data_IF_104624305565
#
_entry.id   IF_104624305565
#
_cell.length_a   1.000
_cell.length_b   1.000
_cell.length_c   1.000
_cell.angle_alpha   90.00
_cell.angle_beta   90.00
_cell.angle_gamma   90.00
#
_symmetry.space_group_name_H-M   'P 1'
#
loop_
_entity.id
_entity.type
_entity.pdbx_description
1 polymer ?
#
# COMPACT_ATOMS: atom_id res chain seq x y z
N UNK A 1 40.20 52.30 -70.90
CA UNK A 1 40.59 51.51 -70.00
C UNK A 1 39.63 52.03 -68.61
N UNK A 2 38.45 51.42 -68.66
CA UNK A 2 37.09 51.60 -67.55
C UNK A 2 37.52 50.92 -66.51
N UNK A 3 37.85 51.40 -65.41
CA UNK A 3 37.88 50.36 -64.16
C UNK A 3 36.33 50.48 -63.36
N UNK A 4 36.17 49.27 -63.11
CA UNK A 4 34.70 49.20 -63.01
C UNK A 4 34.53 48.67 -61.64
N UNK A 5 34.44 49.36 -60.21
CA UNK A 5 34.70 49.04 -59.15
C UNK A 5 32.98 48.46 -58.51
N UNK A 6 33.30 47.05 -58.17
CA UNK A 6 32.11 46.24 -58.13
C UNK A 6 32.05 46.42 -56.18
N UNK A 7 30.95 47.11 -55.55
CA UNK A 7 30.31 47.00 -54.42
C UNK A 7 29.88 45.92 -54.15
N UNK A 8 30.52 45.14 -52.98
CA UNK A 8 29.59 44.26 -52.24
C UNK A 8 29.23 44.67 -51.34
N UNK A 9 27.44 44.50 -51.55
CA UNK A 9 26.86 44.83 -50.23
C UNK A 9 27.08 43.40 -49.62
N UNK A 10 27.03 43.58 -47.86
CA UNK A 10 27.09 42.00 -47.67
C UNK A 10 25.81 42.55 -46.34
N UNK A 11 24.53 41.59 -46.86
CA UNK A 11 23.49 41.90 -46.00
C UNK A 11 24.24 41.22 -44.65
N UNK A 12 24.17 41.86 -43.66
CA UNK A 12 24.19 41.18 -42.52
C UNK A 12 22.45 41.18 -41.88
N UNK A 13 22.16 39.42 -41.87
CA UNK A 13 20.85 39.27 -41.34
C UNK A 13 21.14 39.36 -40.08
N UNK A 14 20.25 40.19 -39.80
CA UNK A 14 19.90 40.49 -38.24
C UNK A 14 18.75 39.47 -37.90
N UNK A 15 19.22 38.00 -37.31
CA UNK A 15 18.64 37.24 -36.87
C UNK A 15 18.41 38.02 -35.04
N UNK A 16 16.62 38.07 -35.50
CA UNK A 16 16.13 38.93 -34.10
C UNK A 16 15.95 37.34 -33.23
N UNK A 17 16.75 37.51 -32.08
CA UNK A 17 16.24 36.13 -31.22
C UNK A 17 15.21 36.78 -30.63
N UNK A 18 14.32 35.79 -30.95
CA UNK A 18 12.65 35.83 -29.94
C UNK A 18 12.97 35.60 -28.82
N UNK A 19 12.75 37.08 -27.97
CA UNK A 19 12.92 37.02 -26.80
C UNK A 19 11.65 35.82 -26.21
N UNK A 20 12.26 34.33 -25.45
CA UNK A 20 11.59 33.14 -25.06
C UNK A 20 10.63 34.08 -23.71
N UNK A 21 9.30 33.72 -23.89
CA UNK A 21 8.36 33.57 -23.41
C UNK A 21 8.40 33.74 -22.08
N UNK A 22 7.95 34.59 -21.04
CA UNK A 22 8.64 34.30 -19.45
C UNK A 22 7.58 32.76 -18.98
N UNK A 23 7.76 32.22 -18.18
CA UNK A 23 7.21 31.26 -17.99
C UNK A 23 5.88 31.91 -16.92
N UNK A 24 5.07 31.16 -16.81
CA UNK A 24 3.69 31.81 -16.02
C UNK A 24 3.85 30.07 -15.01
N UNK A 25 2.81 30.74 -13.70
CA UNK A 25 2.47 29.44 -12.92
C UNK A 25 1.25 29.65 -12.27
N UNK A 26 0.15 29.35 -12.71
CA UNK A 26 -0.83 29.48 -11.76
C UNK A 26 -1.20 28.23 -11.10
N UNK A 27 -1.38 28.73 -9.87
CA UNK A 27 -2.25 27.61 -8.72
C UNK A 27 -3.61 27.93 -8.67
N UNK A 28 -4.65 26.96 -8.76
CA UNK A 28 -5.73 26.61 -8.60
C UNK A 28 -6.36 28.29 -9.15
N UNK A 29 -5.85 28.44 -10.52
CA UNK A 29 -6.32 29.59 -11.44
C UNK A 29 -5.77 31.42 -11.37
N UNK A 30 -5.32 30.99 -10.06
CA UNK A 30 -4.36 32.00 -9.94
C UNK A 30 -3.07 32.32 -10.13
N UNK A 31 -2.62 33.52 -10.45
CA UNK A 31 -0.82 33.14 -11.30
C UNK A 31 -0.23 33.86 -10.40
N UNK A 32 0.93 33.02 -9.73
CA UNK A 32 2.08 33.10 -9.20
C UNK A 32 2.75 33.88 -9.39
N UNK A 33 3.24 34.87 -8.57
CA UNK A 33 4.06 36.19 -8.42
C UNK A 33 5.43 35.78 -7.98
N UNK A 34 6.73 36.03 -8.78
CA UNK A 34 8.07 35.89 -8.03
C UNK A 34 8.80 36.89 -8.06
N UNK A 35 10.05 36.75 -7.20
CA UNK A 35 11.03 37.60 -7.04
C UNK A 35 12.09 37.48 -7.87
N UNK A 36 12.21 35.98 -7.40
CA UNK A 36 13.26 35.82 -9.29
C UNK A 36 12.29 34.42 -10.24
N UNK A 37 12.44 34.88 -11.19
CA UNK A 37 11.32 34.24 -12.73
C UNK A 37 11.63 32.65 -12.06
N UNK A 38 10.55 31.85 -12.89
CA UNK A 38 10.65 30.56 -13.00
C UNK A 38 12.17 30.34 -13.95
N UNK A 39 12.65 29.07 -13.68
CA UNK A 39 13.66 28.69 -14.64
C UNK A 39 13.74 26.93 -15.10
N UNK A 40 13.95 27.33 -16.71
CA UNK A 40 14.16 26.05 -17.04
C UNK A 40 15.13 25.83 -16.99
N UNK A 41 15.45 24.63 -16.45
CA UNK A 41 16.98 23.86 -16.07
C UNK A 41 17.05 22.56 -16.13
N UNK A 42 17.44 21.72 -16.91
CA UNK A 42 17.93 20.28 -17.64
C UNK A 42 16.27 20.17 -17.65
N UNK A 43 15.25 20.31 -18.28
CA UNK A 43 13.88 20.09 -18.43
C UNK A 43 13.15 20.25 -17.59
N UNK A 44 13.40 20.63 -16.24
CA UNK A 44 12.80 20.99 -14.61
C UNK A 44 12.87 22.22 -14.52
N UNK A 45 11.08 22.81 -14.64
CA UNK A 45 11.26 23.95 -13.86
C UNK A 45 11.13 24.34 -12.13
N UNK A 46 11.94 25.26 -12.06
CA UNK A 46 12.58 25.56 -10.69
C UNK A 46 11.39 27.03 -10.50
N UNK A 47 10.97 26.64 -9.05
CA UNK A 47 10.21 27.86 -8.84
C UNK A 47 10.48 28.54 -7.61
N UNK A 48 10.26 30.19 -6.93
CA UNK A 48 10.75 30.06 -5.72
C UNK A 48 9.82 29.34 -4.67
N UNK A 49 10.38 28.68 -3.63
CA UNK A 49 10.15 27.60 -2.22
C UNK A 49 8.83 28.17 -1.90
N UNK A 50 9.07 29.33 -1.21
CA UNK A 50 8.22 30.42 -0.47
C UNK A 50 6.83 30.63 -1.32
N UNK A 51 7.00 31.19 -2.52
CA UNK A 51 5.97 31.18 -2.68
C UNK A 51 4.46 30.12 -3.76
N UNK A 52 5.10 29.53 -4.23
CA UNK A 52 4.73 27.75 -4.51
C UNK A 52 3.96 27.33 -2.62
N UNK A 53 5.17 27.03 -2.12
CA UNK A 53 3.92 26.29 -0.45
C UNK A 53 3.23 27.29 0.01
N UNK A 54 3.43 28.50 0.14
CA UNK A 54 2.05 29.96 0.88
C UNK A 54 1.26 29.41 -0.29
N UNK A 55 1.22 29.44 -1.88
CA UNK A 55 0.44 29.57 -2.39
C UNK A 55 -0.76 28.14 -2.60
N UNK A 56 0.16 27.06 -1.75
CA UNK A 56 -0.56 25.47 -1.86
C UNK A 56 -0.94 25.42 0.02
N UNK A 57 -1.07 26.64 0.48
CA UNK A 57 -1.86 26.70 1.82
C UNK A 57 -1.05 25.82 2.99
N UNK A 58 0.41 25.97 2.74
CA UNK A 58 1.57 25.21 3.31
C UNK A 58 2.11 26.35 4.54
N UNK A 59 1.94 25.67 5.81
CA UNK A 59 2.80 26.56 6.65
C UNK A 59 4.44 26.30 6.15
N UNK A 60 5.27 27.61 6.30
CA UNK A 60 6.95 27.01 6.18
C UNK A 60 7.81 27.46 6.94
N UNK A 61 9.02 27.10 7.02
CA UNK A 61 9.83 27.11 7.81
C UNK A 61 11.39 27.16 7.39
N UNK A 62 12.53 27.73 6.90
CA UNK A 62 13.32 27.70 6.49
C UNK A 62 14.79 28.00 7.42
N UNK A 63 15.52 27.27 7.83
CA UNK A 63 16.74 26.90 8.71
C UNK A 63 17.89 27.37 7.65
N UNK A 64 18.47 28.79 7.65
CA UNK A 64 19.33 28.86 7.15
C UNK A 64 20.72 28.42 7.38
N UNK A 65 21.07 27.34 8.61
CA UNK A 65 22.49 27.12 8.83
C UNK A 65 22.21 25.46 7.86
N UNK A 66 21.67 24.58 8.64
CA UNK A 66 21.29 23.66 7.53
C UNK A 66 20.45 23.79 6.49
N UNK A 67 20.29 24.80 5.59
CA UNK A 67 20.12 25.65 4.20
C UNK A 67 18.42 24.28 4.14
N UNK A 68 18.09 24.23 5.19
CA UNK A 68 16.75 23.32 4.93
C UNK A 68 15.11 23.89 4.94
N UNK A 69 14.45 23.58 4.35
CA UNK A 69 12.84 24.24 3.66
C UNK A 69 12.65 22.93 4.61
N UNK A 70 11.47 23.51 5.39
CA UNK A 70 10.29 22.54 5.89
C UNK A 70 9.33 23.63 5.88
N UNK A 71 7.91 22.11 4.91
CA UNK A 71 6.73 22.59 5.29
C UNK A 71 5.98 22.18 5.20
N UNK A 72 4.35 22.30 6.04
CA UNK A 72 3.32 21.47 6.57
C UNK A 72 1.97 21.86 6.12
N UNK A 73 1.36 21.10 5.28
CA UNK A 73 -0.25 21.22 5.34
C UNK A 73 -0.31 21.99 6.23
N UNK A 74 -2.02 22.56 6.18
CA UNK A 74 -2.57 23.03 7.47
C UNK A 74 -3.28 22.27 8.00
N UNK A 75 -3.42 21.24 7.56
CA UNK A 75 -4.41 19.61 8.63
C UNK A 75 -3.12 18.75 9.11
N UNK A 76 -1.76 19.23 9.07
CA UNK A 76 -0.65 18.71 9.17
C UNK A 76 -0.36 17.17 8.99
N UNK A 77 -0.98 16.87 8.06
CA UNK A 77 -1.38 15.57 7.24
C UNK A 77 0.10 15.17 6.62
N UNK A 78 0.90 15.91 6.18
CA UNK A 78 2.05 16.29 4.96
C UNK A 78 3.26 17.53 5.41
N UNK A 79 4.05 16.52 5.87
CA UNK A 79 5.28 17.57 5.84
C UNK A 79 6.52 17.09 4.94
N UNK A 80 6.83 17.85 4.69
CA UNK A 80 8.34 17.85 3.11
C UNK A 80 9.27 18.84 3.97
N UNK A 81 10.27 18.08 4.11
CA UNK A 81 11.60 18.80 4.15
C UNK A 81 12.75 18.50 2.91
N UNK A 82 13.09 19.73 2.73
CA UNK A 82 14.38 19.83 1.47
C UNK A 82 15.91 20.63 1.87
N UNK A 83 16.82 19.84 1.55
CA UNK A 83 17.66 20.45 1.53
C UNK A 83 18.65 21.07 -0.03
N UNK A 84 19.09 22.20 0.36
CA UNK A 84 19.24 22.81 -0.87
C UNK A 84 20.80 22.06 -1.16
N UNK A 85 20.82 21.76 -2.55
CA UNK A 85 21.92 21.05 -2.97
C UNK A 85 22.14 19.33 -2.65
N UNK A 86 20.86 18.98 -2.01
CA UNK A 86 20.58 17.73 -1.70
C UNK A 86 19.38 16.75 -2.91
N UNK A 87 19.62 15.70 -3.52
CA UNK A 87 18.39 15.10 -3.79
C UNK A 87 17.99 13.80 -3.03
N UNK A 88 18.24 14.42 -1.74
CA UNK A 88 17.26 13.61 -1.05
C UNK A 88 15.86 14.58 -0.65
N UNK A 89 14.73 14.24 -0.27
CA UNK A 89 13.85 14.94 0.07
C UNK A 89 13.27 14.17 1.74
N UNK A 90 12.63 14.50 2.85
CA UNK A 90 11.99 13.43 3.92
C UNK A 90 10.65 14.15 3.64
N UNK A 91 9.34 13.23 3.41
CA UNK A 91 8.21 13.38 3.23
C UNK A 91 7.82 12.29 3.92
N UNK A 92 6.71 12.95 5.03
CA UNK A 92 5.91 12.52 5.87
C UNK A 92 6.89 11.62 6.59
N UNK A 93 8.26 11.85 7.34
CA UNK A 93 9.27 11.24 7.71
C UNK A 93 9.88 9.71 6.77
N UNK A 94 9.97 9.91 5.64
CA UNK A 94 10.43 8.76 5.21
C UNK A 94 11.35 9.65 4.05
N UNK A 95 12.65 9.01 3.51
CA UNK A 95 13.51 9.25 2.66
C UNK A 95 12.48 9.25 1.56
N UNK A 96 12.85 9.98 0.61
CA UNK A 96 12.52 10.44 -0.30
C UNK A 96 13.57 10.40 -1.77
N UNK A 97 14.03 9.98 -2.93
CA UNK A 97 15.16 10.26 -3.71
C UNK A 97 14.18 11.57 -4.59
N UNK A 98 14.74 12.60 -4.97
CA UNK A 98 14.63 13.52 -5.79
C UNK A 98 15.56 13.68 -7.06
N UNK A 99 15.26 13.33 -8.26
CA UNK A 99 16.27 13.50 -9.55
C UNK A 99 16.87 15.04 -9.81
N UNK A 100 16.46 15.98 -8.65
CA UNK A 100 16.41 17.69 -8.77
C UNK A 100 17.02 17.80 -7.71
N UNK A 101 17.72 18.57 -7.21
CA UNK A 101 18.23 18.84 -5.98
C UNK A 101 17.53 20.83 -6.31
N UNK A 102 17.54 20.90 -4.97
CA UNK A 102 16.96 22.61 -4.63
C UNK A 102 18.03 23.53 -4.75
N UNK A 103 17.97 24.38 -5.49
CA UNK A 103 19.00 25.72 -6.00
C UNK A 103 18.65 26.93 -4.78
N UNK A 104 19.62 27.70 -4.58
CA UNK A 104 20.31 28.90 -4.23
C UNK A 104 20.36 29.83 -5.56
N UNK A 105 19.23 30.95 -5.91
CA UNK A 105 19.70 31.56 -6.88
C UNK A 105 19.19 32.97 -6.53
N UNK A 106 20.37 34.20 -6.34
CA UNK A 106 19.92 35.94 -6.55
C UNK A 106 19.31 36.02 -5.22
N UNK A 107 19.95 34.69 -4.01
CA UNK A 107 19.47 34.95 -2.42
C UNK A 107 18.39 34.14 -2.33
N UNK A 108 17.56 33.90 -3.12
CA UNK A 108 16.31 32.90 -3.33
C UNK A 108 16.14 31.24 -3.29
N UNK A 109 15.73 30.63 -2.30
CA UNK A 109 15.72 29.19 -2.94
C UNK A 109 14.68 28.98 -3.76
N UNK A 110 15.07 27.73 -4.78
CA UNK A 110 14.26 27.61 -5.94
C UNK A 110 14.48 25.47 -5.89
N UNK A 111 13.05 25.31 -6.02
CA UNK A 111 12.42 24.40 -5.73
C UNK A 111 11.79 23.49 -7.09
N UNK A 112 12.31 22.08 -7.49
CA UNK A 112 11.85 21.85 -8.64
C UNK A 112 10.31 21.80 -8.58
N UNK A 113 9.43 22.24 -9.34
CA UNK A 113 8.23 22.37 -9.25
C UNK A 113 7.56 21.23 -9.16
N UNK A 114 7.21 20.36 -10.22
CA UNK A 114 6.72 18.89 -10.25
C UNK A 114 6.99 17.97 -9.21
N UNK A 115 8.32 18.14 -8.68
CA UNK A 115 8.72 17.47 -7.33
C UNK A 115 7.64 17.94 -6.70
N UNK A 116 7.72 18.86 -6.26
CA UNK A 116 7.19 19.78 -4.99
C UNK A 116 5.52 19.69 -5.14
N UNK A 117 4.83 19.46 -6.22
CA UNK A 117 3.57 19.55 -6.64
C UNK A 117 3.08 18.26 -6.28
N UNK A 118 4.05 16.98 -6.74
CA UNK A 118 3.59 15.63 -6.42
C UNK A 118 3.28 15.13 -4.86
N UNK A 119 4.66 15.36 -4.20
CA UNK A 119 4.73 15.34 -2.64
C UNK A 119 3.55 16.12 -1.92
N UNK A 120 3.05 17.11 -2.29
CA UNK A 120 1.77 17.90 -2.37
C UNK A 120 0.52 17.31 -2.39
N UNK A 121 0.67 16.08 -3.44
CA UNK A 121 -0.89 15.67 -3.94
C UNK A 121 -1.38 16.65 -5.35
N UNK A 122 -0.69 17.97 -5.60
CA UNK A 122 -1.07 18.56 -7.15
C UNK A 122 -1.12 18.20 -8.16
N UNK A 123 -1.90 18.24 -9.07
CA UNK A 123 -2.04 17.80 -10.29
C UNK A 123 -0.75 18.61 -11.34
N UNK A 124 -0.15 18.78 -12.00
CA UNK A 124 0.59 19.77 -12.73
C UNK A 124 0.83 19.74 -14.43
N UNK A 125 0.04 20.46 -14.39
CA UNK A 125 -0.35 20.82 -16.37
C UNK A 125 1.05 21.61 -16.77
N UNK A 126 1.17 21.26 -18.18
CA UNK A 126 2.40 22.15 -18.83
C UNK A 126 1.68 22.47 -20.36
N UNK A 127 1.41 23.81 -20.64
CA UNK A 127 1.29 24.42 -21.81
C UNK A 127 2.49 24.71 -22.50
N UNK A 128 3.18 24.01 -23.90
CA UNK A 128 4.20 24.62 -24.32
C UNK A 128 3.96 25.83 -25.67
N UNK A 129 2.63 26.02 -25.68
CA UNK A 129 2.56 27.29 -26.44
C UNK A 129 2.50 28.73 -25.72
N UNK A 130 1.60 28.58 -24.51
CA UNK A 130 1.53 29.57 -23.77
C UNK A 130 2.82 30.04 -22.77
N UNK A 131 3.72 29.19 -22.31
CA UNK A 131 4.44 28.82 -21.59
C UNK A 131 3.93 28.86 -19.80
N UNK A 132 3.17 28.61 -19.67
CA UNK A 132 2.12 28.10 -18.54
C UNK A 132 1.97 26.84 -18.23
N UNK A 133 2.40 26.74 -16.84
CA UNK A 133 2.15 25.67 -15.60
C UNK A 133 0.86 26.29 -14.84
N UNK A 134 -0.25 25.09 -14.97
CA UNK A 134 -1.05 25.19 -14.30
C UNK A 134 -0.98 23.83 -12.93
N UNK A 135 -0.73 24.36 -11.68
CA UNK A 135 -1.09 23.62 -10.19
C UNK A 135 -2.38 23.57 -9.99
N UNK A 136 -2.92 23.00 -9.99
CA UNK A 136 -4.38 22.39 -8.93
C UNK A 136 -3.78 21.58 -8.32
N UNK A 137 -4.14 21.97 -6.84
CA UNK A 137 -4.30 21.22 -5.77
C UNK A 137 -5.86 20.34 -5.97
N UNK A 138 -5.42 19.20 -5.37
CA UNK A 138 -6.49 18.90 -5.19
C UNK A 138 -7.63 19.20 -3.98
N UNK A 139 -8.87 20.00 -4.66
CA UNK A 139 -9.47 20.45 -3.72
C UNK A 139 -10.42 18.66 -3.68
N UNK A 140 -10.02 18.26 -2.53
CA UNK A 140 -10.97 16.93 -1.68
C UNK A 140 -12.12 17.59 -1.92
N UNK A 141 -12.65 17.75 -2.76
CA UNK A 141 -13.96 18.40 -3.06
C UNK A 141 -15.19 17.44 -2.05
N UNK A 142 -15.83 17.68 -1.03
CA UNK A 142 -16.41 17.04 -0.65
C UNK A 142 -17.95 15.81 -1.38
N UNK A 143 -18.07 16.52 -2.49
CA UNK A 143 -18.89 15.62 -2.88
C UNK A 143 -18.24 13.81 -3.88
N UNK A 144 -16.42 14.49 -3.85
CA UNK A 144 -15.47 13.40 -3.67
C UNK A 144 -15.72 12.84 -3.06
N UNK A 145 -14.85 12.37 -1.83
CA UNK A 145 -14.89 12.06 -0.58
C UNK A 145 -16.08 11.29 -0.23
N UNK A 146 -17.47 12.16 -0.92
CA UNK A 146 -18.47 11.38 -0.56
C UNK A 146 -18.52 10.62 -1.50
N UNK A 147 -17.89 10.54 -2.52
CA UNK A 147 -18.11 9.18 -3.54
C UNK A 147 -17.62 8.17 -3.42
N UNK A 148 -16.50 7.98 -2.79
CA UNK A 148 -15.66 7.41 -2.23
C UNK A 148 -16.51 6.42 -0.99
N UNK A 149 -16.69 7.44 -0.13
CA UNK A 149 -17.36 6.99 1.08
C UNK A 149 -18.55 5.84 0.81
N UNK A 150 -19.34 6.69 -0.07
CA UNK A 150 -20.82 5.82 -0.78
C UNK A 150 -20.36 4.24 -1.66
N UNK A 151 -19.06 4.17 -1.90
CA UNK A 151 -18.21 3.01 -2.50
C UNK A 151 -18.02 2.27 -1.41
N UNK A 152 -17.01 2.49 -0.47
CA UNK A 152 -16.93 1.75 0.66
C UNK A 152 -18.28 1.32 1.38
N UNK A 153 -19.08 1.85 1.48
CA UNK A 153 -20.68 1.33 2.60
C UNK A 153 -21.09 0.33 1.17
N UNK A 154 -21.46 0.69 -0.26
CA UNK A 154 -22.28 -0.30 -1.09
C UNK A 154 -21.01 -1.43 -0.89
N UNK A 155 -19.79 -1.58 -0.76
CA UNK A 155 -18.99 -2.58 -0.72
C UNK A 155 -19.48 -3.40 0.65
N UNK A 156 -19.31 -2.68 1.56
CA UNK A 156 -19.72 -3.27 2.45
C UNK A 156 -20.51 -4.00 3.35
N UNK A 157 -22.06 -3.22 2.19
CA UNK A 157 -23.19 -3.63 2.32
C UNK A 157 -23.44 -4.87 1.63
N UNK A 158 -22.69 -5.08 0.06
CA UNK A 158 -22.57 -6.11 -0.63
C UNK A 158 -22.03 -7.65 0.03
N UNK A 159 -20.98 -7.16 0.89
CA UNK A 159 -19.77 -8.18 1.25
C UNK A 159 -21.35 -8.85 2.93
N UNK A 160 -21.91 -8.20 3.71
CA UNK A 160 -22.57 -8.34 4.64
C UNK A 160 -23.72 -8.86 3.43
N UNK A 161 -24.41 -8.48 2.70
CA UNK A 161 -25.50 -9.56 1.88
C UNK A 161 -24.57 -10.98 1.42
N UNK A 162 -23.78 -11.08 1.42
CA UNK A 162 -22.90 -12.48 0.57
C UNK A 162 -23.32 -12.00 -0.69
N UNK A 163 -23.36 -10.89 -1.68
CA UNK A 163 -23.90 -11.01 -2.61
C UNK A 163 -22.39 -10.41 -3.60
N UNK A 164 -22.16 -11.88 -4.29
CA UNK A 164 -20.73 -11.90 -4.55
C UNK A 164 -20.79 -11.49 -6.20
N UNK A 165 -21.66 -11.27 -6.64
CA UNK A 165 -22.08 -10.91 -7.85
C UNK A 165 -22.19 -9.27 -8.20
N UNK A 166 -22.20 -8.41 -6.91
CA UNK A 166 -22.45 -7.27 -6.46
C UNK A 166 -20.90 -6.67 -6.06
N UNK A 167 -20.34 -7.15 -5.35
CA UNK A 167 -19.06 -7.38 -4.70
C UNK A 167 -17.98 -7.55 -5.89
N UNK A 168 -18.45 -8.49 -6.94
CA UNK A 168 -17.20 -8.07 -7.91
C UNK A 168 -17.73 -7.12 -8.92
N UNK A 169 -18.71 -6.63 -9.28
CA UNK A 169 -19.20 -5.19 -9.34
C UNK A 169 -18.13 -4.04 -9.37
N UNK A 170 -17.61 -4.14 -8.44
CA UNK A 170 -17.14 -2.82 -7.91
C UNK A 170 -15.61 -3.25 -8.19
N UNK A 171 -15.26 -4.29 -8.45
CA UNK A 171 -13.75 -4.67 -8.97
C UNK A 171 -13.48 -4.00 -10.45
N UNK A 172 -12.31 -3.56 -10.63
CA UNK A 172 -11.44 -3.35 -12.12
C UNK A 172 -11.75 -4.14 -13.56
N UNK A 173 -11.87 -4.05 -14.51
CA UNK A 173 -12.00 -4.55 -15.30
C UNK A 173 -10.64 -5.81 -15.55
N UNK A 174 -9.44 -4.82 -15.06
CA UNK A 174 -8.17 -5.45 -15.33
C UNK A 174 -7.81 -6.54 -13.74
N UNK A 175 -8.81 -6.64 -12.48
CA UNK A 175 -8.68 -6.99 -11.85
C UNK A 175 -8.18 -8.19 -11.74
N UNK A 176 -7.35 -9.34 -11.40
CA UNK A 176 -6.80 -10.07 -11.30
C UNK A 176 -7.65 -11.20 -10.42
N UNK A 177 -7.94 -12.69 -11.20
CA UNK A 177 -8.52 -13.76 -10.48
C UNK A 177 -7.96 -14.17 -9.28
N UNK A 178 -6.77 -13.71 -8.63
CA UNK A 178 -6.41 -14.36 -7.09
C UNK A 178 -6.88 -13.17 -6.34
N UNK A 179 -6.96 -11.87 -6.85
CA UNK A 179 -7.48 -10.70 -5.92
C UNK A 179 -9.21 -11.09 -5.66
N UNK A 180 -9.83 -11.54 -7.21
CA UNK A 180 -11.38 -11.86 -6.66
C UNK A 180 -11.67 -12.85 -5.70
N UNK A 181 -11.13 -13.84 -5.76
CA UNK A 181 -11.50 -14.83 -4.75
C UNK A 181 -10.74 -14.79 -3.59
N UNK A 182 -9.91 -13.58 -3.51
CA UNK A 182 -9.71 -12.79 -2.19
C UNK A 182 -10.78 -12.22 -1.23
N UNK A 183 -11.36 -11.32 -2.26
CA UNK A 183 -12.60 -10.67 -1.94
C UNK A 183 -14.15 -11.65 -1.66
N UNK A 184 -14.10 -12.48 -2.66
CA UNK A 184 -15.52 -13.05 -2.81
C UNK A 184 -15.76 -14.47 -2.04
N UNK A 185 -14.28 -15.53 -2.46
CA UNK A 185 -14.42 -16.82 -1.51
C UNK A 185 -14.71 -17.07 -0.68
N UNK A 186 -14.32 -16.45 0.46
CA UNK A 186 -14.96 -16.60 1.71
C UNK A 186 -16.63 -16.40 1.54
N UNK A 187 -17.22 -15.34 1.39
CA UNK A 187 -18.99 -15.37 1.22
C UNK A 187 -19.50 -16.53 0.51
N UNK A 188 -18.93 -17.21 0.29
CA UNK A 188 -19.29 -18.53 -0.27
C UNK A 188 -19.77 -19.80 0.88
N UNK A 189 -19.04 -19.46 2.01
CA UNK A 189 -18.62 -20.33 3.34
C UNK A 189 -19.64 -19.45 4.46
N UNK A 190 -19.35 -18.16 4.36
CA UNK A 190 -19.18 -17.35 5.64
C UNK A 190 -20.27 -16.27 5.63
N UNK A 191 -21.29 -16.26 6.63
CA UNK A 191 -22.30 -14.79 6.45
C UNK A 191 -21.54 -13.82 7.44
N UNK A 192 -21.36 -12.77 7.01
CA UNK A 192 -19.97 -11.53 7.69
C UNK A 192 -21.36 -10.34 8.11
N UNK A 193 -20.56 -9.58 8.65
CA UNK A 193 -20.58 -7.86 8.60
C UNK A 193 -19.58 -7.49 8.32
N UNK A 194 -19.10 -6.39 7.12
CA UNK A 194 -18.16 -5.95 6.92
C UNK A 194 -18.87 -4.07 6.55
N UNK A 195 -17.74 -3.58 7.78
CA UNK A 195 -18.09 -1.88 7.51
C UNK A 195 -16.62 -1.63 6.91
N UNK A 196 -16.71 -0.52 6.07
CA UNK A 196 -15.28 -0.24 5.89
C UNK A 196 -15.02 1.86 6.24
N UNK A 197 -14.16 2.27 6.91
CA UNK A 197 -14.06 3.50 7.55
C UNK A 197 -12.89 3.78 6.75
N UNK A 198 -13.19 4.97 6.02
CA UNK A 198 -11.73 5.64 5.43
C UNK A 198 -10.82 6.17 6.23
N UNK A 199 -10.02 6.16 6.40
CA UNK A 199 -8.55 6.88 7.11
C UNK A 199 -8.05 8.21 6.49
N UNK A 200 -7.70 7.77 5.13
CA UNK A 200 -6.79 8.80 4.21
C UNK A 200 -7.08 8.44 2.90
N UNK A 201 -6.73 10.03 2.16
CA UNK A 201 -6.56 9.35 0.77
C UNK A 201 -5.29 9.84 0.11
N UNK A 202 -4.88 9.50 -0.72
CA UNK A 202 -3.29 9.69 -1.20
C UNK A 202 -3.09 9.48 -2.50
N UNK A 203 -2.12 10.00 -3.46
CA UNK A 203 -1.93 9.74 -4.34
C UNK A 203 -3.30 9.96 -5.48
N UNK A 204 -3.75 11.24 -5.08
CA UNK A 204 -4.61 11.57 -5.66
C UNK A 204 -4.81 11.85 -7.88
N UNK A 205 -5.65 11.60 -8.27
CA UNK A 205 -5.67 12.18 -9.64
C UNK A 205 -7.07 12.03 -10.54
N UNK A 206 -7.63 12.57 -11.26
CA UNK A 206 -9.07 12.88 -11.64
C UNK A 206 -9.74 11.32 -11.94
N UNK A 207 -8.70 10.51 -12.68
CA UNK A 207 -8.99 8.89 -12.87
C UNK A 207 -8.58 7.78 -11.44
N UNK A 208 -7.59 8.27 -10.66
CA UNK A 208 -6.90 7.24 -10.07
C UNK A 208 -6.93 8.04 -8.35
N UNK A 209 -7.01 7.13 -7.44
CA UNK A 209 -6.25 7.63 -6.51
C UNK A 209 -6.19 6.04 -5.25
N UNK A 210 -5.61 6.39 -4.41
CA UNK A 210 -5.01 5.71 -3.60
C UNK A 210 -5.71 5.90 -1.86
N UNK A 211 -6.03 5.09 -1.63
CA UNK A 211 -6.86 5.47 0.00
C UNK A 211 -6.29 4.06 0.85
N UNK A 212 -6.30 4.84 2.24
CA UNK A 212 -6.37 3.59 3.42
C UNK A 212 -7.51 3.75 4.48
N UNK A 213 -7.96 2.34 4.39
CA UNK A 213 -9.26 2.16 5.60
C UNK A 213 -9.42 1.51 6.37
N UNK A 214 -10.00 1.53 7.42
CA UNK A 214 -10.15 0.30 8.23
C UNK A 214 -11.44 -0.44 7.99
N UNK A 215 -10.96 -1.90 7.67
CA UNK A 215 -12.14 -2.70 7.31
C UNK A 215 -12.30 -3.64 8.74
N UNK A 216 -13.67 -3.54 9.21
CA UNK A 216 -14.05 -3.77 10.50
C UNK A 216 -15.23 -5.26 9.80
N UNK A 217 -14.52 -6.56 10.37
CA UNK A 217 -15.55 -7.65 10.05
C UNK A 217 -15.88 -8.61 10.83
N UNK A 218 -16.94 -9.19 11.04
CA UNK A 218 -17.57 -9.86 12.11
C UNK A 218 -18.67 -10.85 11.48
N UNK A 219 -18.14 -11.81 11.87
CA UNK A 219 -18.81 -13.38 11.52
C UNK A 219 -20.37 -13.19 12.36
N UNK A 220 -21.17 -13.69 11.30
CA UNK A 220 -22.59 -13.65 11.58
C UNK A 220 -23.09 -15.47 11.97
N UNK A 221 -22.53 -15.80 10.93
CA UNK A 221 -22.80 -17.76 10.81
C UNK A 221 -21.65 -18.61 9.69
N UNK A 222 -21.81 -19.51 9.36
CA UNK A 222 -21.62 -20.38 8.65
C UNK A 222 -19.89 -21.01 9.08
N UNK A 223 -18.91 -21.26 7.94
CA UNK A 223 -18.08 -21.76 8.17
C UNK A 223 -16.72 -21.44 9.16
N UNK A 224 -15.68 -21.57 9.35
CA UNK A 224 -14.60 -20.74 10.23
C UNK A 224 -14.71 -19.22 9.90
N UNK A 225 -14.49 -18.56 10.50
CA UNK A 225 -13.72 -17.04 10.05
C UNK A 225 -13.59 -16.10 11.33
N UNK A 226 -12.39 -15.94 11.50
CA UNK A 226 -12.11 -14.65 12.96
C UNK A 226 -12.72 -13.11 12.57
N UNK A 227 -13.36 -12.53 13.60
CA UNK A 227 -13.60 -11.21 13.48
C UNK A 227 -12.50 -10.65 13.33
N UNK A 228 -12.15 -9.78 12.55
CA UNK A 228 -10.99 -8.68 12.41
C UNK A 228 -11.16 -7.19 12.09
N UNK A 229 -10.30 -6.07 12.59
CA UNK A 229 -9.51 -5.19 12.37
C UNK A 229 -8.50 -5.38 11.10
N UNK A 230 -8.59 -4.89 10.21
CA UNK A 230 -7.88 -4.80 9.06
C UNK A 230 -7.30 -3.35 8.55
N UNK A 231 -6.48 -2.89 8.76
CA UNK A 231 -6.34 -1.37 7.77
C UNK A 231 -5.69 -2.07 6.88
N UNK A 232 -6.05 -1.47 5.65
CA UNK A 232 -5.89 -1.80 4.21
C UNK A 232 -5.86 -0.48 3.49
N UNK A 233 -4.75 -1.01 2.47
CA UNK A 233 -4.76 0.07 0.90
C UNK A 233 -5.64 -0.53 -0.30
N UNK A 234 -6.10 0.41 -0.52
CA UNK A 234 -7.04 0.42 -1.79
C UNK A 234 -6.75 1.41 -3.02
N UNK A 235 -6.53 0.89 -3.78
CA UNK A 235 -6.18 1.63 -5.72
C UNK A 235 -7.43 1.54 -6.17
N UNK A 236 -8.56 2.62 -6.23
CA UNK A 236 -9.31 3.31 -7.29
C UNK A 236 -9.11 3.98 -8.82
N UNK A 237 -9.78 3.27 -9.45
CA UNK A 237 -9.64 3.81 -10.66
C UNK A 237 -11.29 4.15 -11.36
N UNK A 238 -11.33 4.85 -12.22
CA UNK A 238 -12.34 5.23 -12.93
C UNK A 238 -11.93 5.88 -14.18
N UNK A 239 -12.90 5.39 -15.62
CA UNK A 239 -12.69 5.68 -16.72
C UNK A 239 -12.64 7.07 -16.85
N UNK A 240 -13.68 7.81 -16.31
CA UNK A 240 -13.78 9.77 -16.49
C UNK A 240 -14.09 10.07 -15.11
N UNK A 241 -14.09 11.50 -15.23
CA UNK A 241 -14.53 12.39 -14.01
C UNK A 241 -16.16 11.71 -13.65
N UNK A 242 -17.30 11.79 -14.16
CA UNK A 242 -18.60 11.41 -13.67
C UNK A 242 -18.56 10.00 -13.30
N UNK A 243 -17.77 8.92 -14.07
CA UNK A 243 -17.58 7.53 -14.07
C UNK A 243 -17.71 7.05 -12.20
N UNK A 244 -18.55 5.70 -12.32
CA UNK A 244 -17.94 5.18 -10.94
C UNK A 244 -16.78 4.63 -10.93
N UNK A 245 -16.14 4.68 -9.64
CA UNK A 245 -15.46 4.11 -9.21
C UNK A 245 -14.84 2.52 -8.84
N UNK A 246 -14.11 2.20 -9.52
CA UNK A 246 -13.80 0.77 -9.29
C UNK A 246 -12.29 0.47 -8.89
N UNK A 247 -12.62 -0.80 -8.02
CA UNK A 247 -10.98 -1.19 -7.49
C UNK A 247 -10.32 -2.04 -8.62
N UNK A 248 -9.35 -1.22 -8.20
CA UNK A 248 -8.19 -1.68 -9.53
C UNK A 248 -7.09 -2.74 -8.36
N UNK A 249 -6.76 -2.11 -7.11
CA UNK A 249 -6.06 -3.21 -6.52
C UNK A 249 -6.81 -2.98 -5.01
N UNK A 250 -6.64 -4.09 -3.80
CA UNK A 250 -6.62 -4.03 -2.61
C UNK A 250 -5.42 -4.85 -1.71
N UNK A 251 -4.77 -4.62 -0.65
CA UNK A 251 -4.52 -5.32 0.12
C UNK A 251 -4.06 -4.81 1.69
N UNK A 252 -4.21 -5.65 2.71
CA UNK A 252 -3.92 -5.12 4.15
C UNK A 252 -2.64 -5.44 4.36
N UNK A 253 -2.61 -3.76 5.03
CA UNK A 253 -1.51 -3.74 5.52
C UNK A 253 -1.11 -4.22 7.16
N UNK A 254 -2.46 -3.82 7.65
CA UNK A 254 -2.30 -5.56 8.80
C UNK A 254 -3.61 -5.77 9.20
N UNK A 255 -3.69 -6.88 9.72
CA UNK A 255 -4.89 -7.28 10.40
C UNK A 255 -4.85 -8.04 11.96
N UNK A 256 -5.80 -7.46 11.97
CA UNK A 256 -5.89 -7.45 13.89
C UNK A 256 -6.96 -8.72 14.02
N UNK A 257 -6.53 -9.79 14.86
CA UNK A 257 -7.94 -10.65 14.91
C UNK A 257 -8.43 -10.58 16.26
N UNK A 258 -9.62 -10.36 16.20
CA UNK A 258 -10.63 -10.27 17.69
C UNK A 258 -10.10 -11.03 18.50
N UNK A 259 -9.35 -11.22 19.48
CA UNK A 259 -9.15 -12.36 20.66
C UNK A 259 -10.32 -12.59 21.40
N UNK A 260 -10.39 -13.30 22.30
CA UNK A 260 -11.38 -13.55 23.57
C UNK A 260 -13.45 -13.86 23.12
N UNK A 261 -13.39 -14.34 21.28
CA UNK A 261 -14.53 -14.52 20.94
C UNK A 261 -15.12 -16.20 21.18
N UNK A 262 -16.58 -16.35 21.37
CA UNK A 262 -16.82 -17.29 21.54
C UNK A 262 -16.37 -19.19 20.60
N UNK A 263 -16.17 -18.48 19.18
CA UNK A 263 -15.24 -18.90 18.85
C UNK A 263 -14.08 -19.72 18.90
N UNK A 264 -12.99 -19.03 19.46
CA UNK A 264 -12.25 -19.74 19.94
C UNK A 264 -12.36 -20.77 21.44
N UNK A 265 -13.36 -21.10 21.64
CA UNK A 265 -13.74 -21.60 22.85
C UNK A 265 -14.72 -22.51 22.41
N UNK A 266 -14.96 -22.63 21.03
CA UNK A 266 -16.18 -23.56 20.31
C UNK A 266 -15.48 -24.90 20.46
N UNK A 267 -16.07 -26.30 21.04
CA UNK A 267 -15.40 -27.59 20.65
C UNK A 267 -16.65 -28.49 19.99
N UNK A 268 -15.97 -28.20 18.67
CA UNK A 268 -16.92 -28.95 17.89
C UNK A 268 -16.87 -30.76 18.27
N UNK A 269 -17.79 -31.15 17.41
CA UNK A 269 -17.95 -32.80 17.78
C UNK A 269 -16.78 -33.19 16.44
N UNK A 270 -15.70 -34.02 16.57
CA UNK A 270 -14.68 -34.30 15.93
C UNK A 270 -14.88 -35.92 16.26
N UNK A 271 -14.70 -36.60 14.91
CA UNK A 271 -14.34 -38.04 15.00
C UNK A 271 -13.19 -38.64 15.46
N UNK A 272 -12.57 -39.64 16.44
CA UNK A 272 -11.80 -40.03 17.11
C UNK A 272 -10.38 -40.30 16.13
N UNK A 273 -11.04 -40.62 14.93
CA UNK A 273 -10.13 -40.89 14.30
C UNK A 273 -9.26 -39.52 13.75
N UNK A 274 -10.22 -39.07 12.62
CA UNK A 274 -9.64 -37.57 12.39
C UNK A 274 -9.04 -36.58 13.98
N UNK A 275 -9.47 -36.27 14.72
CA UNK A 275 -8.76 -35.90 15.86
C UNK A 275 -7.60 -36.32 16.32
N UNK A 276 -7.45 -38.09 16.38
CA UNK A 276 -6.07 -38.40 16.32
C UNK A 276 -4.99 -38.06 15.27
N UNK A 277 -5.24 -38.09 13.94
CA UNK A 277 -4.97 -38.12 12.58
C UNK A 277 -4.03 -35.58 12.54
N UNK A 278 -5.26 -35.13 13.36
CA UNK A 278 -5.28 -33.62 13.71
C UNK A 278 -4.04 -33.64 14.15
N UNK A 279 -3.70 -34.12 15.45
CA UNK A 279 -3.16 -33.68 16.60
C UNK A 279 -2.03 -34.55 16.26
N UNK A 280 -1.53 -35.80 15.81
CA UNK A 280 -0.74 -36.28 15.53
C UNK A 280 0.14 -35.39 14.01
N UNK A 281 -0.32 -34.87 12.64
CA UNK A 281 -0.10 -33.91 11.89
C UNK A 281 0.90 -32.37 12.70
N UNK A 282 0.38 -31.82 13.51
CA UNK A 282 0.61 -30.60 14.41
C UNK A 282 2.11 -31.07 15.15
N UNK A 283 2.23 -32.51 15.12
CA UNK A 283 3.77 -32.78 16.06
C UNK A 283 3.97 -33.11 15.09
N UNK A 284 4.10 -33.54 13.80
CA UNK A 284 5.26 -34.22 13.12
C UNK A 284 5.67 -32.66 12.26
N UNK A 285 4.26 -32.42 11.93
CA UNK A 285 5.14 -30.47 11.56
C UNK A 285 6.30 -30.19 12.89
N UNK A 286 5.81 -29.69 13.98
CA UNK A 286 6.98 -29.31 14.89
C UNK A 286 8.08 -29.55 15.14
N UNK A 287 8.59 -31.32 15.40
CA UNK A 287 9.29 -32.54 14.43
C UNK A 287 10.35 -31.65 14.00
N UNK A 288 9.35 -31.86 12.64
CA UNK A 288 10.21 -31.37 10.90
C UNK A 288 11.05 -29.90 11.07
N UNK A 289 10.31 -28.86 11.81
CA UNK A 289 10.96 -27.46 12.23
C UNK A 289 12.26 -27.75 13.04
N UNK A 290 11.86 -28.32 14.11
CA UNK A 290 12.44 -28.13 15.25
C UNK A 290 14.04 -29.47 15.01
N UNK A 291 13.86 -30.06 13.86
CA UNK A 291 14.84 -31.25 13.12
C UNK A 291 15.80 -30.55 12.04
N UNK A 292 15.25 -29.54 11.27
CA UNK A 292 15.30 -28.91 10.25
C UNK A 292 15.16 -29.99 8.76
N UNK A 293 14.51 -30.71 9.25
CA UNK A 293 13.84 -31.66 8.00
C UNK A 293 13.16 -30.91 6.65
N UNK A 294 13.25 -30.58 6.01
CA UNK A 294 12.72 -29.83 4.83
C UNK A 294 11.76 -30.62 3.94
N UNK A 295 12.55 -31.68 4.18
CA UNK A 295 11.19 -33.15 3.21
C UNK A 295 9.80 -33.45 3.90
N UNK A 296 10.35 -33.75 5.29
CA UNK A 296 9.48 -33.58 6.58
C UNK A 296 8.00 -32.70 6.48
N UNK A 297 8.66 -31.25 6.86
CA UNK A 297 8.00 -30.32 6.46
C UNK A 297 6.77 -30.13 5.14
N UNK A 298 7.75 -30.33 4.43
CA UNK A 298 6.76 -29.74 2.98
C UNK A 298 5.84 -31.17 3.03
N UNK A 299 6.07 -32.15 3.38
CA UNK A 299 4.90 -33.59 3.32
C UNK A 299 4.10 -33.27 4.40
N UNK A 300 4.15 -32.28 5.22
CA UNK A 300 2.75 -31.89 6.35
C UNK A 300 1.76 -30.90 5.88
N UNK A 301 2.45 -30.36 4.66
CA UNK A 301 1.65 -29.12 4.19
C UNK A 301 0.56 -29.39 2.69
N UNK A 302 -0.56 -28.62 2.41
CA UNK A 302 -0.65 -29.04 1.33
C UNK A 302 0.09 -28.50 -0.02
N UNK A 303 -0.19 -30.02 -0.92
CA UNK A 303 0.50 -30.19 -2.18
C UNK A 303 0.50 -28.90 -2.82
N UNK A 304 -1.01 -28.38 -2.99
CA UNK A 304 -1.35 -27.47 -4.16
C UNK A 304 -0.90 -25.99 -3.49
N UNK A 305 -0.83 -25.55 -2.56
CA UNK A 305 -0.33 -24.58 -1.73
C UNK A 305 1.71 -24.54 -1.77
N UNK A 306 1.92 -25.89 -1.39
CA UNK A 306 3.51 -25.64 -1.17
C UNK A 306 4.53 -25.83 -2.97
N UNK A 307 3.83 -25.48 -3.94
CA UNK A 307 4.54 -25.69 -5.17
C UNK A 307 5.27 -24.05 -5.37
N UNK A 308 4.60 -22.84 -4.79
CA UNK A 308 5.63 -21.57 -4.57
C UNK A 308 6.46 -21.70 -3.50
N UNK A 309 6.44 -22.36 -2.50
CA UNK A 309 7.13 -22.56 -1.05
C UNK A 309 8.41 -23.67 -1.72
N UNK A 310 8.30 -24.95 -2.71
CA UNK A 310 9.03 -25.60 -2.88
C UNK A 310 9.88 -24.86 -3.94
N UNK A 311 9.65 -24.15 -4.64
CA UNK A 311 10.42 -23.49 -5.73
C UNK A 311 11.33 -22.00 -4.80
N UNK A 312 10.72 -21.80 -3.40
CA UNK A 312 12.14 -20.94 -2.47
C UNK A 312 12.52 -21.71 -1.67
N UNK A 313 12.01 -23.17 -1.52
CA UNK A 313 13.08 -23.61 -0.11
C UNK A 313 14.44 -24.70 -1.42
N UNK A 314 14.25 -24.50 -2.26
CA UNK A 314 15.62 -25.10 -3.31
C UNK A 314 16.62 -24.47 -2.85
N UNK A 315 16.65 -23.44 -2.57
CA UNK A 315 17.34 -22.61 -1.91
C UNK A 315 17.28 -22.91 -0.28
N UNK A 316 18.82 -23.43 0.29
CA UNK A 316 18.92 -23.89 1.33
C UNK A 316 18.64 -22.70 2.64
N UNK A 317 17.59 -21.98 2.58
CA UNK A 317 17.66 -20.85 3.11
C UNK A 317 16.61 -20.45 4.28
N UNK A 318 15.76 -21.34 4.63
CA UNK A 318 14.49 -20.98 5.40
C UNK A 318 14.95 -20.75 7.03
N UNK A 319 16.10 -22.42 7.25
CA UNK A 319 16.09 -22.57 8.68
C UNK A 319 17.58 -22.12 9.05
N UNK A 320 18.40 -21.67 8.11
CA UNK A 320 19.99 -22.08 8.10
C UNK A 320 20.67 -21.37 9.39
N UNK A 321 19.95 -19.96 9.51
CA UNK A 321 20.48 -18.87 10.49
C UNK A 321 20.32 -18.53 12.12
N UNK A 322 18.80 -19.53 12.30
CA UNK A 322 18.28 -19.37 14.07
C UNK A 322 18.16 -20.81 14.51
N UNK A 323 18.58 -20.78 15.71
CA UNK A 323 18.94 -22.34 16.47
C UNK A 323 17.56 -22.24 17.36
N UNK A 324 15.91 -22.03 16.66
CA UNK A 324 15.07 -21.92 17.19
C UNK A 324 14.58 -23.14 17.78
N UNK A 325 13.85 -23.79 18.41
CA UNK A 325 12.80 -24.78 19.36
C UNK A 325 11.65 -24.08 19.35
N UNK A 326 10.72 -25.23 18.41
CA UNK A 326 9.20 -24.90 19.20
C UNK A 326 8.56 -26.32 19.93
N UNK A 327 7.77 -25.39 20.87
CA UNK A 327 6.82 -26.58 21.38
C UNK A 327 5.19 -26.26 21.44
N UNK A 328 4.63 -26.82 21.59
CA UNK A 328 2.94 -26.63 21.60
C UNK A 328 2.81 -27.16 23.30
N UNK A 329 2.29 -25.62 23.38
CA UNK A 329 1.85 -25.73 25.10
C UNK A 329 0.50 -26.58 25.26
N UNK A 330 -0.72 -25.65 24.02
CA UNK A 330 -1.36 -26.66 24.26
C UNK A 330 -1.86 -26.47 22.89
N UNK A 331 -3.24 -27.10 22.15
CA UNK A 331 -3.50 -27.67 20.92
C UNK A 331 -4.99 -27.49 21.41
N UNK A 332 -6.06 -27.34 20.54
CA UNK A 332 -7.57 -27.44 20.77
C UNK A 332 -8.32 -27.13 19.45
N UNK A 333 -8.56 -28.08 18.71
CA UNK A 333 -10.03 -28.15 17.44
C UNK A 333 -10.82 -27.07 17.79
N UNK A 334 -11.18 -26.28 17.12
CA UNK A 334 -12.09 -25.18 17.63
C UNK A 334 -13.10 -24.68 16.40
N UNK A 335 -13.10 -25.59 15.64
CA UNK A 335 -13.80 -25.61 14.14
C UNK A 335 -13.60 -26.96 13.59
N UNK A 336 -14.59 -27.54 13.04
CA UNK A 336 -14.45 -29.20 12.20
C UNK A 336 -15.82 -29.14 11.33
N UNK A 337 -15.60 -29.23 10.06
CA UNK A 337 -16.48 -29.55 9.12
C UNK A 337 -16.53 -31.20 8.30
N UNK A 338 -15.88 -31.48 8.38
CA UNK A 338 -15.21 -32.75 7.77
C UNK A 338 -14.43 -33.00 7.06
N UNK A 339 -14.35 -31.53 6.71
CA UNK A 339 -12.99 -31.40 5.33
C UNK A 339 -12.26 -30.31 5.39
N UNK A 340 -12.69 -29.36 6.66
CA UNK A 340 -11.96 -28.44 7.16
C UNK A 340 -11.76 -28.51 8.55
N UNK A 341 -10.92 -28.05 9.33
CA UNK A 341 -10.30 -27.99 10.56
C UNK A 341 -9.21 -27.17 11.10
N UNK A 342 -10.07 -25.81 12.08
CA UNK A 342 -8.87 -25.08 12.74
C UNK A 342 -8.82 -25.36 13.91
N UNK A 343 -7.55 -25.66 14.61
CA UNK A 343 -6.59 -25.92 15.69
C UNK A 343 -6.37 -24.15 16.27
N UNK A 344 -6.77 -23.82 17.26
CA UNK A 344 -5.86 -23.35 18.29
C UNK A 344 -5.15 -23.30 18.90
N UNK A 345 -3.49 -23.30 18.73
CA UNK A 345 -2.28 -23.72 18.95
C UNK A 345 -1.67 -22.85 20.03
N UNK A 346 -1.64 -22.82 21.13
CA UNK A 346 -0.35 -21.94 22.19
C UNK A 346 1.19 -22.21 22.03
N UNK A 347 2.11 -21.75 21.34
CA UNK A 347 3.10 -21.96 20.43
C UNK A 347 3.99 -21.20 21.84
N UNK A 348 5.28 -22.17 21.95
CA UNK A 348 6.57 -21.31 22.51
C UNK A 348 7.75 -21.46 21.71
N UNK A 349 8.34 -20.15 20.76
CA UNK A 349 9.39 -20.21 20.65
C UNK A 349 10.67 -20.05 21.14
N UNK A 350 11.86 -20.50 21.46
CA UNK A 350 13.42 -20.25 22.22
C UNK A 350 14.17 -20.57 21.16
N UNK A 351 15.19 -19.79 21.50
CA UNK A 351 16.38 -20.46 21.02
C UNK A 351 17.20 -21.60 21.79
N UNK A 352 17.44 -22.45 20.91
CA UNK A 352 17.40 -24.28 21.63
C UNK A 352 18.79 -24.05 22.68
N UNK A 353 20.31 -23.12 22.61
CA UNK A 353 21.01 -22.52 23.46
C UNK A 353 20.52 -22.16 24.38
N UNK A 354 19.56 -21.33 24.95
CA UNK A 354 18.41 -20.25 26.09
C UNK A 354 17.63 -21.53 26.80
N UNK A 355 17.08 -21.13 27.92
CA UNK A 355 16.35 -21.43 29.23
C UNK A 355 15.16 -21.40 28.36
N UNK A 356 14.05 -22.51 27.70
CA UNK A 356 12.98 -22.56 27.58
C UNK A 356 12.10 -21.34 28.09
N UNK A 357 12.24 -21.00 29.45
CA UNK A 357 11.19 -20.04 29.74
C UNK A 357 11.81 -18.48 29.30
N UNK A 358 12.76 -18.57 28.58
CA UNK A 358 12.54 -17.09 28.07
C UNK A 358 12.35 -17.11 26.41
N UNK A 359 11.51 -18.41 25.92
CA UNK A 359 11.01 -17.97 24.74
C UNK A 359 9.19 -17.10 24.71
N UNK A 360 9.32 -17.08 23.88
CA UNK A 360 8.19 -15.80 23.47
C UNK A 360 6.84 -17.16 22.78
N UNK A 361 5.68 -16.69 23.90
CA UNK A 361 4.51 -17.35 23.41
C UNK A 361 4.06 -16.86 22.92
N UNK A 362 3.00 -17.80 21.68
CA UNK A 362 2.36 -16.94 20.48
C UNK A 362 0.76 -17.56 20.86
N UNK A 363 -0.34 -17.05 20.69
CA UNK A 363 -1.55 -17.76 20.37
C UNK A 363 -1.46 -17.82 18.57
N UNK A 364 -2.39 -18.89 17.80
CA UNK A 364 -2.33 -18.42 16.66
C UNK A 364 -3.48 -20.15 15.94
N UNK A 365 -4.00 -19.49 15.15
CA UNK A 365 -5.26 -20.48 14.73
C UNK A 365 -4.36 -21.28 13.85
N UNK A 366 -4.19 -22.41 13.47
CA UNK A 366 -3.75 -23.11 12.35
C UNK A 366 -4.89 -24.13 11.61
N UNK A 367 -5.10 -23.69 10.22
CA UNK A 367 -6.05 -23.96 9.51
C UNK A 367 -5.10 -25.56 8.68
N UNK A 368 -6.11 -26.60 9.02
CA UNK A 368 -6.39 -28.06 8.28
C UNK A 368 -7.09 -28.03 7.25
N UNK A 369 -7.24 -28.91 6.10
CA UNK A 369 -7.93 -29.64 5.40
C UNK A 369 -7.34 -31.34 5.19
N UNK A 370 -8.68 -31.63 4.78
CA UNK A 370 -8.77 -33.22 4.49
C UNK A 370 -8.31 -33.14 2.43
N UNK A 371 -7.65 -34.53 2.36
CA UNK A 371 -7.21 -35.01 1.39
C UNK A 371 -8.23 -35.73 0.80
N UNK A 372 -8.27 -36.25 -0.77
CA UNK A 372 -9.57 -37.43 -1.09
C UNK A 372 -8.88 -38.67 -0.84
N UNK A 373 -8.28 -38.63 -0.55
CA UNK A 373 -7.05 -40.51 0.25
C UNK A 373 -8.32 -39.73 1.67
N UNK A 374 -8.41 -39.02 2.42
CA UNK A 374 -8.15 -39.29 3.99
C UNK A 374 -7.22 -38.00 4.81
N UNK A 375 -6.38 -38.12 4.34
CA UNK A 375 -4.96 -37.62 5.26
C UNK A 375 -5.69 -36.14 4.98
N UNK A 376 -4.70 -35.71 6.39
CA UNK A 376 -4.64 -34.42 6.65
C UNK A 376 -3.81 -33.56 6.32
N UNK A 377 -3.80 -32.07 5.67
CA UNK A 377 -2.78 -31.17 5.63
C UNK A 377 -2.90 -29.71 6.26
N UNK A 378 -1.37 -29.64 6.81
CA UNK A 378 -1.65 -28.17 6.90
C UNK A 378 -1.71 -27.24 5.84
N UNK A 379 -2.55 -25.70 6.04
CA UNK A 379 -2.32 -24.79 5.31
C UNK A 379 -1.17 -24.19 5.94
N UNK A 380 -0.41 -23.23 4.39
CA UNK A 380 1.02 -22.78 4.95
C UNK A 380 1.24 -21.59 5.23
N UNK A 381 -0.40 -21.21 6.32
CA UNK A 381 -0.59 -19.98 6.59
C UNK A 381 -0.89 -19.89 8.09
N UNK A 382 -1.13 -18.79 8.99
CA UNK A 382 -1.66 -19.60 10.40
C UNK A 382 -2.88 -17.50 10.36
N UNK A 383 -3.58 -17.62 11.28
CA UNK A 383 -3.97 -16.64 12.10
C UNK A 383 -3.39 -15.96 13.44
N UNK A 384 -2.71 -15.54 13.01
CA UNK A 384 -1.86 -14.56 14.58
C UNK A 384 -2.81 -13.80 15.36
N UNK A 385 -2.68 -14.19 16.71
CA UNK A 385 -4.05 -14.18 17.85
C UNK A 385 -3.63 -12.70 18.58
N UNK A 386 -1.84 -12.58 18.44
CA UNK A 386 -1.02 -11.88 19.37
C UNK A 386 -0.82 -10.88 18.94
#
# INVERSE_FOLDING_TARGET
MVFMLLCSITFASAATAEEAKPIKVYVDEEELTFDVPPLLYHYTTYVEFRSLFKALDYEISYDAAAKRIRARSADGEITIELTVGSSTAIINGESVSSPFQPLLREGRTLVPLRFVAKATGAHVEWYPETQTITVVMPVLNKSYVASIERLLQKLGDAESSGNIAEVSSFLHTNANEYMKEQMTGYLKKVNITTNYELIAISNWEKTSVMLRANKITNKISGGFYLDNNSEINMTLTRESDSAEWKIEDIYPLSIEYISGQGQLLEQPVVPDDDKVKIMALLEEEKNALNNRDTKQHLATLDPNFAGPIRKKTDSKEPFDNLDLQLELESKRIIYYDGAEAYVHVVQKIYLKSNDPSQGISREIVQPLFKLEDGSWRLRPFTYDLD
#
